data_IF_738808912042
#
_entry.id   IF_738808912042
#
_cell.length_a   1.000
_cell.length_b   1.000
_cell.length_c   1.000
_cell.angle_alpha   90.00
_cell.angle_beta   90.00
_cell.angle_gamma   90.00
#
_symmetry.space_group_name_H-M   'P 1'
#
loop_
_entity.id
_entity.type
_entity.pdbx_description
1 polymer ?
#
# COMPACT_ATOMS: atom_id res chain seq x y z
N UNK A 1 -18.12 -3.42 22.28
CA UNK A 1 -17.37 -2.36 22.16
C UNK A 1 -17.25 -1.89 20.41
N UNK A 2 -17.86 -1.01 20.37
CA UNK A 2 -18.14 -0.52 18.39
C UNK A 2 -16.66 -1.28 18.06
N UNK A 3 -16.59 -2.10 16.56
CA UNK A 3 -15.60 -1.94 16.05
C UNK A 3 -15.34 -0.73 15.35
N UNK A 4 -13.56 -0.11 15.39
CA UNK A 4 -13.10 0.69 15.18
C UNK A 4 -13.08 0.98 13.59
N UNK A 5 -13.43 1.63 13.27
CA UNK A 5 -13.05 1.97 11.63
C UNK A 5 -11.74 2.13 11.48
N UNK A 6 -10.95 1.49 10.82
CA UNK A 6 -9.72 1.97 10.52
C UNK A 6 -9.66 2.32 9.02
N UNK A 7 -9.21 3.36 8.39
CA UNK A 7 -9.22 4.03 7.43
C UNK A 7 -7.85 3.39 6.66
N UNK A 8 -7.97 2.68 5.53
CA UNK A 8 -6.16 2.71 4.66
C UNK A 8 -6.02 3.52 3.45
N UNK A 9 -5.73 4.48 3.40
CA UNK A 9 -5.06 5.01 2.02
C UNK A 9 -3.83 4.07 1.54
N UNK A 10 -4.28 3.63 0.46
CA UNK A 10 -3.33 2.93 -0.60
C UNK A 10 -3.13 3.69 -1.86
N UNK A 11 -1.79 4.18 -1.41
CA UNK A 11 -1.18 4.74 -2.22
C UNK A 11 0.03 4.26 -3.41
N UNK A 12 -0.73 4.31 -4.76
CA UNK A 12 0.76 3.27 -5.77
C UNK A 12 1.28 4.70 -6.10
N UNK A 13 1.95 4.17 -7.45
CA UNK A 13 2.43 4.92 -8.06
C UNK A 13 1.89 5.86 -8.78
N UNK A 14 0.65 6.02 -9.31
CA UNK A 14 -0.33 6.82 -10.10
C UNK A 14 -1.65 6.88 -8.99
N UNK A 15 -2.06 5.98 -8.20
CA UNK A 15 -3.77 6.47 -7.94
C UNK A 15 -3.92 6.22 -6.59
N UNK A 16 -4.58 6.61 -5.65
CA UNK A 16 -4.63 6.34 -4.81
C UNK A 16 -6.45 5.92 -4.21
N UNK A 17 -6.17 4.96 -3.46
CA UNK A 17 -7.61 4.15 -3.04
C UNK A 17 -7.76 4.06 -1.72
N UNK A 18 -9.07 4.34 -1.00
CA UNK A 18 -9.43 4.17 -0.02
C UNK A 18 -10.08 3.42 0.54
N UNK A 19 -9.97 2.34 1.87
CA UNK A 19 -10.12 1.00 1.93
C UNK A 19 -10.42 0.95 3.46
N UNK A 20 -11.62 0.44 3.74
CA UNK A 20 -11.42 -0.20 5.07
C UNK A 20 -11.16 -1.18 5.65
N UNK A 21 -10.26 -1.30 6.81
CA UNK A 21 -9.28 -2.74 7.05
C UNK A 21 -10.53 -3.33 7.67
N UNK A 22 -10.39 -4.72 7.39
CA UNK A 22 -11.61 -5.76 7.69
C UNK A 22 -10.47 -6.87 8.75
N UNK A 23 -11.39 -7.62 9.12
CA UNK A 23 -10.46 -8.78 9.43
C UNK A 23 -10.54 -9.78 8.53
N UNK A 24 -9.32 -10.43 8.49
CA UNK A 24 -8.74 -11.29 7.38
C UNK A 24 -10.09 -12.64 7.46
N UNK A 25 -10.53 -12.80 6.17
CA UNK A 25 -11.37 -13.89 6.16
C UNK A 25 -11.05 -14.67 4.92
N UNK A 26 -12.02 -15.95 4.56
CA UNK A 26 -11.56 -16.83 3.61
C UNK A 26 -10.84 -16.38 2.64
N UNK A 27 -9.56 -17.18 1.88
CA UNK A 27 -9.21 -16.33 0.85
C UNK A 27 -10.26 -15.71 -0.35
N UNK A 28 -10.17 -14.96 -0.76
CA UNK A 28 -10.59 -14.03 -2.04
C UNK A 28 -9.83 -14.93 -2.98
N UNK A 29 -11.05 -14.89 -4.14
CA UNK A 29 -10.58 -16.15 -5.48
C UNK A 29 -10.12 -15.20 -6.13
N UNK A 30 -9.56 -13.94 -6.00
CA UNK A 30 -8.25 -13.52 -6.47
C UNK A 30 -7.42 -13.73 -6.15
N UNK A 31 -7.09 -14.07 -5.01
CA UNK A 31 -5.72 -14.49 -4.01
C UNK A 31 -5.28 -15.40 -4.22
N UNK A 32 -6.48 -16.45 -4.14
CA UNK A 32 -6.09 -17.95 -3.86
C UNK A 32 -5.30 -18.16 -4.36
N UNK A 33 -4.12 -19.02 -4.26
CA UNK A 33 -3.12 -19.84 -4.04
C UNK A 33 -1.52 -18.39 -4.46
N UNK A 34 -2.11 -17.33 -4.18
CA UNK A 34 -1.16 -16.72 -3.71
C UNK A 34 -0.47 -16.22 -2.47
N UNK A 35 1.19 -15.88 -2.43
CA UNK A 35 1.41 -15.86 -1.11
C UNK A 35 1.64 -13.66 -1.02
N UNK A 36 2.36 -14.04 0.27
CA UNK A 36 1.90 -12.56 0.88
C UNK A 36 3.15 -11.39 0.01
N UNK A 37 3.47 -11.96 -0.60
CA UNK A 37 4.82 -11.20 -1.57
C UNK A 37 4.21 -11.35 -2.69
N UNK A 38 3.55 -11.86 -3.65
CA UNK A 38 2.90 -12.18 -4.69
C UNK A 38 1.53 -11.36 -4.49
N UNK A 39 0.84 -11.14 -3.09
CA UNK A 39 -0.31 -10.29 -3.05
C UNK A 39 0.16 -8.99 -2.78
N UNK A 40 1.04 -8.98 -2.45
CA UNK A 40 2.33 -6.71 -2.48
C UNK A 40 1.87 -6.81 -4.17
N UNK A 41 2.37 -7.20 -4.76
CA UNK A 41 2.97 -7.22 -6.45
C UNK A 41 2.09 -7.20 -6.89
N UNK A 42 1.04 -7.62 -6.72
CA UNK A 42 -0.65 -7.67 -7.42
C UNK A 42 -1.01 -6.57 -6.95
N UNK A 43 -0.94 -5.65 -5.66
CA UNK A 43 -1.85 -5.07 -5.61
C UNK A 43 -1.21 -3.59 -6.27
N UNK A 44 0.52 -3.70 -5.79
CA UNK A 44 0.99 -2.69 -6.29
C UNK A 44 0.98 -2.62 -8.07
N UNK A 45 0.89 -3.66 -8.44
CA UNK A 45 0.55 -3.79 -9.66
C UNK A 45 -0.73 -3.08 -10.14
N UNK A 46 -1.99 -3.47 -9.83
CA UNK A 46 -3.42 -2.48 -9.54
C UNK A 46 -3.26 -1.34 -9.60
N UNK A 47 -2.72 -0.65 -8.75
CA UNK A 47 -2.41 0.77 -8.52
C UNK A 47 -1.26 1.48 -8.86
N UNK A 48 -1.00 0.83 -10.11
CA UNK A 48 0.04 1.52 -11.02
C UNK A 48 -0.51 1.47 -12.57
N UNK A 49 -0.20 2.60 -13.81
CA UNK A 49 -0.59 2.57 -14.84
C UNK A 49 -2.07 3.41 -14.44
N UNK A 50 -2.63 4.08 -13.60
CA UNK A 50 -3.81 4.98 -13.29
C UNK A 50 -5.14 3.97 -13.42
N UNK A 51 -4.57 2.69 -13.48
CA UNK A 51 -5.93 1.47 -13.32
C UNK A 51 -6.29 1.51 -11.52
N UNK A 52 -5.85 1.82 -10.77
CA UNK A 52 -6.40 1.59 -9.49
C UNK A 52 -7.69 2.37 -8.99
N UNK A 53 -7.73 3.53 -9.45
CA UNK A 53 -9.55 4.08 -9.29
C UNK A 53 -9.80 2.61 -10.08
N UNK A 54 -9.82 2.71 -11.44
CA UNK A 54 -10.88 2.24 -11.84
C UNK A 54 -11.33 0.71 -11.72
N UNK A 55 -10.49 0.23 -11.11
CA UNK A 55 -10.57 -1.54 -10.58
C UNK A 55 -11.12 -1.56 -9.61
N UNK A 56 -11.12 -0.19 -8.24
CA UNK A 56 -11.50 -0.22 -7.23
C UNK A 56 -13.43 0.17 -7.10
N UNK A 57 -14.11 0.49 -8.72
CA UNK A 57 -15.51 0.68 -8.90
C UNK A 57 -15.63 -1.00 -8.98
N UNK A 58 -15.01 -1.75 -8.99
CA UNK A 58 -15.13 -3.30 -9.07
C UNK A 58 -15.22 -3.61 -7.75
N UNK A 59 -16.38 -3.93 -7.12
CA UNK A 59 -16.09 -4.82 -5.53
C UNK A 59 -15.43 -5.57 -5.63
N UNK A 60 -15.02 -7.04 -6.15
CA UNK A 60 -14.32 -8.49 -6.41
C UNK A 60 -12.63 -7.19 -5.80
N UNK A 61 -12.96 -6.72 -6.21
CA UNK A 61 -11.49 -5.49 -6.75
C UNK A 61 -10.97 -4.88 -5.83
N UNK A 62 -12.00 -4.53 -4.86
CA UNK A 62 -12.10 -3.35 -4.10
C UNK A 62 -12.05 -4.61 -2.72
N UNK A 63 -12.69 -5.44 -2.56
CA UNK A 63 -12.69 -6.50 -1.55
C UNK A 63 -11.37 -6.88 -1.51
N UNK A 64 -11.26 -7.45 -2.53
CA UNK A 64 -9.15 -8.22 -2.88
C UNK A 64 -8.27 -7.07 -2.43
N UNK A 65 -8.11 -5.86 -2.56
CA UNK A 65 -7.41 -4.77 -1.85
C UNK A 65 -7.53 -4.62 -0.35
N UNK A 66 -8.76 -4.45 -0.27
CA UNK A 66 -9.23 -4.45 1.20
C UNK A 66 -8.44 -5.88 1.77
N UNK A 67 -8.78 -6.78 1.57
CA UNK A 67 -7.45 -7.69 2.11
C UNK A 67 -6.24 -7.93 2.55
N UNK A 68 -5.57 -7.79 0.83
CA UNK A 68 -4.08 -7.25 0.97
C UNK A 68 -3.78 -6.03 1.78
N UNK A 69 -4.11 -5.24 1.78
CA UNK A 69 -4.01 -3.85 2.43
C UNK A 69 -4.48 -3.69 3.82
N UNK A 70 -4.96 -4.88 4.62
CA UNK A 70 -5.49 -4.83 5.92
C UNK A 70 -4.68 -6.22 6.23
N UNK A 71 -4.08 -7.69 5.71
CA UNK A 71 -2.92 -8.51 5.74
C UNK A 71 -1.73 -7.76 5.97
N UNK A 72 -1.36 -6.75 5.09
CA UNK A 72 -0.55 -5.98 5.40
C UNK A 72 -0.08 -4.97 6.53
N UNK A 73 -1.15 -4.18 7.17
CA UNK A 73 -1.10 -3.81 8.72
C UNK A 73 -0.82 -4.79 9.73
N UNK A 74 -2.10 -5.79 9.28
CA UNK A 74 -2.28 -6.86 10.69
C UNK A 74 -0.90 -7.66 10.77
N UNK A 75 0.54 -7.68 9.88
CA UNK A 75 1.60 -8.65 9.81
C UNK A 75 3.07 -6.93 10.68
N UNK A 76 2.08 -5.96 10.34
CA UNK A 76 3.25 -4.51 10.66
C UNK A 76 2.87 -4.13 11.74
N UNK A 77 4.53 -3.72 12.67
CA UNK A 77 4.58 -3.47 13.52
C UNK A 77 3.45 -2.27 14.33
N UNK A 78 2.62 -1.40 13.71
CA UNK A 78 1.56 -0.50 14.20
C UNK A 78 0.03 -1.23 14.29
N UNK A 79 0.35 -2.12 14.65
CA UNK A 79 -0.81 -3.59 15.83
C UNK A 79 -1.32 -2.81 16.80
N UNK A 80 -0.33 -2.04 17.32
CA UNK A 80 0.10 -1.66 18.51
C UNK A 80 -0.94 -0.39 18.59
N UNK A 81 -0.54 0.78 17.61
CA UNK A 81 -1.05 1.82 17.48
C UNK A 81 -2.59 2.12 17.17
N UNK A 82 -3.18 0.96 16.14
CA UNK A 82 -4.49 0.59 16.24
C UNK A 82 -4.99 0.22 16.83
N UNK A 83 -4.82 -0.44 18.04
CA UNK A 83 -5.46 -1.15 19.01
C UNK A 83 -5.28 0.37 20.23
N UNK A 84 -4.03 1.17 20.41
CA UNK A 84 -4.29 2.28 21.07
C UNK A 84 -5.56 3.26 20.45
N UNK A 85 -5.97 3.08 19.36
CA UNK A 85 -7.13 3.81 18.95
C UNK A 85 -6.87 4.86 17.44
N UNK A 86 -5.54 4.08 17.19
CA UNK A 86 -5.37 4.89 15.78
C UNK A 86 -6.24 4.43 14.67
N UNK A 87 -6.97 5.22 13.65
CA UNK A 87 -7.72 4.73 12.85
C UNK A 87 -8.00 5.29 11.90
N UNK A 88 -6.21 5.94 10.93
CA UNK A 88 -5.57 6.17 10.09
C UNK A 88 -4.38 5.77 9.76
N UNK A 89 -3.71 5.21 8.24
CA UNK A 89 -2.76 4.92 7.81
C UNK A 89 -2.69 5.22 6.40
N UNK A 90 -1.54 5.69 5.77
CA UNK A 90 -0.97 5.85 4.73
C UNK A 90 -0.13 4.63 4.85
N UNK A 91 -0.38 3.46 3.25
CA UNK A 91 -0.01 2.74 3.11
C UNK A 91 -0.03 2.66 1.71
N UNK A 92 2.17 2.74 1.35
CA UNK A 92 2.62 3.29 -0.20
C UNK A 92 3.50 1.53 -0.48
N UNK A 93 2.56 1.80 -1.97
CA UNK A 93 3.48 0.60 -2.50
C UNK A 93 4.66 1.26 -3.46
N UNK A 94 5.66 0.65 -3.66
CA UNK A 94 6.34 1.19 -4.41
C UNK A 94 7.60 0.22 -5.49
N UNK A 95 7.72 0.98 -6.68
CA UNK A 95 8.43 -0.17 -7.75
C UNK A 95 9.74 -0.23 -7.18
N UNK A 96 10.14 -1.18 -7.08
CA UNK A 96 11.69 -2.18 -6.92
C UNK A 96 12.38 -1.57 -8.15
N UNK A 97 13.76 -1.18 -8.01
CA UNK A 97 14.70 -1.11 -8.90
C UNK A 97 15.68 -2.52 -8.73
N UNK A 98 15.45 -3.43 -10.09
CA UNK A 98 16.06 -4.55 -10.27
C UNK A 98 17.77 -4.33 -10.01
N UNK A 99 18.79 -5.03 -8.82
CA UNK A 99 19.91 -5.23 -9.11
C UNK A 99 20.96 -5.57 -10.32
N UNK A 100 21.81 -5.24 -11.61
CA UNK A 100 22.24 -5.56 -12.40
C UNK A 100 22.22 -7.22 -11.96
N UNK A 101 22.58 -8.07 -12.88
CA UNK A 101 22.45 -9.72 -12.99
C UNK A 101 21.37 -10.18 -12.30
N UNK A 102 20.29 -9.14 -11.81
CA UNK A 102 19.29 -9.84 -10.73
C UNK A 102 18.01 -10.10 -11.65
N UNK A 103 17.85 -9.18 -12.42
CA UNK A 103 16.71 -9.10 -13.27
C UNK A 103 15.58 -10.62 -13.50
N UNK A 104 16.63 -11.62 -14.27
CA UNK A 104 15.78 -12.75 -14.27
C UNK A 104 14.56 -13.01 -12.74
N UNK A 105 15.26 -13.21 -11.32
CA UNK A 105 14.79 -13.65 -10.80
C UNK A 105 13.97 -12.32 -10.15
N UNK A 106 13.69 -11.25 -10.56
CA UNK A 106 12.25 -10.45 -9.87
C UNK A 106 11.33 -10.63 -11.30
N UNK A 107 12.00 -10.65 -12.61
CA UNK A 107 10.37 -11.00 -13.26
C UNK A 107 10.31 -12.11 -13.36
N UNK A 108 10.69 -13.38 -12.66
CA UNK A 108 9.88 -14.91 -11.82
C UNK A 108 8.94 -14.39 -11.35
N UNK A 109 9.11 -13.04 -9.95
CA UNK A 109 8.33 -13.32 -9.12
C UNK A 109 6.80 -11.92 -9.76
N UNK A 110 7.52 -10.72 -10.72
CA UNK A 110 6.65 -10.15 -11.12
C UNK A 110 5.54 -10.68 -12.26
N UNK A 111 5.88 -11.82 -13.06
CA UNK A 111 5.06 -12.60 -13.98
C UNK A 111 4.35 -13.26 -13.25
N UNK A 112 4.19 -14.06 -12.13
CA UNK A 112 3.68 -14.35 -10.99
C UNK A 112 2.17 -13.70 -11.32
N UNK A 113 2.01 -12.29 -10.81
CA UNK A 113 0.81 -11.69 -10.89
C UNK A 113 1.33 -10.61 -12.30
N UNK A 114 1.74 -11.11 -13.54
CA UNK A 114 1.37 -10.30 -14.44
C UNK A 114 2.09 -9.02 -14.30
N UNK A 115 2.83 -8.44 -13.13
CA UNK A 115 3.07 -7.22 -13.07
C UNK A 115 4.51 -7.04 -13.78
N UNK A 116 4.15 -5.28 -13.76
CA UNK A 116 5.55 -5.23 -14.68
C UNK A 116 7.01 -4.50 -13.92
N UNK A 117 7.01 -3.86 -12.75
CA UNK A 117 7.42 -4.63 -11.92
C UNK A 117 7.44 -5.36 -10.48
N UNK A 118 8.50 -5.58 -9.30
CA UNK A 118 8.28 -5.85 -8.42
C UNK A 118 8.30 -4.52 -7.71
N UNK A 119 6.92 -4.63 -6.16
CA UNK A 119 6.76 -3.82 -5.47
C UNK A 119 6.81 -4.15 -3.93
N UNK A 120 6.90 -2.87 -3.05
CA UNK A 120 6.89 -3.02 -2.05
C UNK A 120 6.13 -2.45 -0.87
N UNK A 121 5.10 -2.69 -0.11
CA UNK A 121 4.54 -2.05 0.87
C UNK A 121 5.34 -1.40 1.83
N UNK A 122 5.50 -0.38 2.08
CA UNK A 122 5.68 0.31 3.10
C UNK A 122 4.21 0.97 3.64
N UNK A 123 3.62 0.57 5.16
CA UNK A 123 3.12 1.08 6.43
C UNK A 123 3.81 2.13 6.58
N UNK A 124 3.18 3.78 6.54
CA UNK A 124 3.58 4.86 7.21
C UNK A 124 2.75 4.81 8.49
N UNK A 125 3.01 5.40 9.48
CA UNK A 125 3.29 6.31 10.85
C UNK A 125 1.20 5.47 10.96
N UNK A 126 0.72 4.99 11.99
CA UNK A 126 -0.39 4.63 12.37
C UNK A 126 -0.95 6.08 13.12
N UNK A 127 -2.13 6.70 13.00
CA UNK A 127 -2.62 8.00 13.77
C UNK A 127 -4.42 7.65 13.67
N UNK A 128 -4.68 8.56 14.98
CA UNK A 128 -5.98 9.06 15.33
C UNK A 128 -6.25 10.14 14.65
N UNK A 129 -7.30 10.20 13.86
CA UNK A 129 -7.98 11.31 12.94
C UNK A 129 -9.64 11.21 13.77
N UNK A 130 -9.70 12.29 14.19
CA UNK A 130 -11.46 12.62 14.69
C UNK A 130 -12.66 12.39 13.59
N UNK A 131 -12.37 12.77 12.65
CA UNK A 131 -13.27 12.78 11.51
C UNK A 131 -12.63 12.10 10.29
N UNK A 132 -13.46 11.02 9.76
CA UNK A 132 -12.13 10.46 8.65
C UNK A 132 -12.90 10.38 7.60
N UNK A 133 -14.66 11.54 7.02
CA UNK A 133 -14.81 11.64 6.44
C UNK A 133 -14.61 13.36 6.09
N UNK A 134 -13.79 14.57 6.74
CA UNK A 134 -12.87 15.28 6.60
C UNK A 134 -11.93 15.05 5.72
N UNK A 135 -12.12 15.50 4.54
CA UNK A 135 -11.17 15.11 3.74
C UNK A 135 -9.82 16.00 3.43
N UNK A 136 -9.77 17.23 4.06
CA UNK A 136 -9.22 18.41 3.89
C UNK A 136 -8.32 17.87 5.16
N UNK A 137 -8.49 17.13 6.43
CA UNK A 137 -7.88 16.44 7.60
C UNK A 137 -6.92 15.15 7.01
N UNK A 138 -7.87 14.62 6.11
CA UNK A 138 -7.27 13.23 5.28
C UNK A 138 -5.60 13.50 4.56
N UNK A 139 -6.42 14.62 3.92
CA UNK A 139 -5.09 14.94 3.07
C UNK A 139 -3.75 15.80 3.56
N UNK A 140 -4.15 16.42 4.59
CA UNK A 140 -3.11 17.10 5.28
C UNK A 140 -2.46 16.27 6.16
N UNK A 141 -2.68 14.93 6.95
CA UNK A 141 -2.32 13.65 7.49
C UNK A 141 -1.67 12.66 6.36
N UNK A 142 -1.79 12.38 5.57
CA UNK A 142 -1.33 11.80 4.11
C UNK A 142 -0.17 12.60 4.02
N UNK A 143 -0.19 14.30 3.73
CA UNK A 143 1.16 14.92 3.49
C UNK A 143 2.39 14.67 4.75
N UNK A 144 1.47 14.72 6.06
CA UNK A 144 2.90 14.37 7.31
C UNK A 144 3.27 13.31 7.24
N UNK A 145 2.42 12.44 6.79
CA UNK A 145 2.60 10.41 6.83
C UNK A 145 3.73 10.78 5.78
N UNK A 146 3.93 11.29 4.66
CA UNK A 146 5.01 10.93 3.30
C UNK A 146 6.03 12.02 4.04
N UNK A 147 5.98 12.98 4.46
CA UNK A 147 6.60 13.64 4.84
C UNK A 147 7.86 13.17 5.62
N UNK A 148 7.30 12.71 7.31
CA UNK A 148 7.83 11.65 8.27
C UNK A 148 8.61 10.52 7.60
N UNK A 149 7.88 9.59 6.74
CA UNK A 149 8.27 8.68 5.59
C UNK A 149 9.97 8.67 4.93
N UNK A 150 10.31 10.35 4.37
CA UNK A 150 10.90 10.87 3.89
C UNK A 150 12.74 10.19 4.12
N UNK A 151 12.59 10.31 5.47
CA UNK A 151 14.12 9.19 5.87
C UNK A 151 14.12 8.24 5.18
N UNK A 152 13.54 7.29 5.65
CA UNK A 152 13.10 6.06 4.59
C UNK A 152 13.32 5.86 3.37
N UNK A 153 12.59 6.83 2.95
CA UNK A 153 12.90 7.15 1.04
C UNK A 153 14.32 7.49 0.91
N UNK A 154 14.69 8.46 1.56
CA UNK A 154 16.16 8.85 1.13
C UNK A 154 17.01 7.72 1.64
N UNK A 155 17.27 6.50 2.57
CA UNK A 155 17.88 5.80 3.01
C UNK A 155 17.59 4.64 1.78
N UNK A 156 16.57 4.22 1.37
CA UNK A 156 16.49 3.65 0.34
C UNK A 156 16.39 4.19 -1.31
N UNK A 157 16.73 5.19 -1.64
CA UNK A 157 16.87 5.82 -2.81
C UNK A 157 16.98 4.88 -4.22
N UNK A 158 17.35 4.09 -3.79
CA UNK A 158 18.68 3.04 -4.93
C UNK A 158 17.34 2.22 -5.15
N UNK A 159 17.14 1.67 -4.31
CA UNK A 159 15.46 0.60 -4.37
C UNK A 159 14.65 1.22 -5.08
N UNK A 160 14.39 2.46 -4.85
CA UNK A 160 13.03 2.91 -5.46
C UNK A 160 13.29 3.79 -6.64
N UNK A 161 14.49 3.95 -7.12
CA UNK A 161 14.80 4.52 -8.30
C UNK A 161 13.61 4.87 -9.56
N UNK A 162 13.06 3.05 -9.50
CA UNK A 162 11.68 2.97 -10.83
C UNK A 162 10.40 3.80 -10.10
N UNK A 163 10.33 4.44 -9.15
CA UNK A 163 8.90 5.03 -8.27
C UNK A 163 9.24 6.51 -8.57
N UNK A 164 9.07 7.31 -9.59
CA UNK A 164 8.82 8.37 -9.47
C UNK A 164 7.91 9.22 -8.63
N UNK A 165 6.75 8.80 -7.75
CA UNK A 165 5.66 8.86 -6.82
C UNK A 165 7.19 9.26 -5.46
N UNK A 166 7.97 8.58 -5.41
CA UNK A 166 9.05 8.31 -4.51
C UNK A 166 10.37 9.59 -4.60
N UNK A 167 10.62 9.42 -6.07
CA UNK A 167 11.46 10.74 -6.79
C UNK A 167 11.12 11.97 -6.40
N UNK A 168 9.86 12.34 -6.84
CA UNK A 168 9.12 13.40 -6.49
C UNK A 168 9.26 13.96 -5.06
N UNK A 169 8.71 12.89 -4.12
CA UNK A 169 8.80 13.53 -2.51
C UNK A 169 10.77 13.66 -1.80
N UNK A 170 11.10 12.86 -2.36
CA UNK A 170 12.86 13.04 -2.29
C UNK A 170 13.55 13.87 -2.90
N UNK A 171 12.99 14.78 -3.76
CA UNK A 171 13.58 16.12 -4.52
C UNK A 171 12.95 17.59 -4.12
N UNK A 172 11.75 17.31 -3.92
CA UNK A 172 10.78 18.07 -2.82
C UNK A 172 11.90 18.71 -1.73
#
# INVERSE_FOLDING_TARGET
MAEQTVLIRIMGESDIVDVTMRKATASHALLMGLDAADRINLLGHWMDQDRGAALAEDQNHLDAMTEIASGILAESPLGAQLKAGANFVLLTLLREKWPVGSKAKFKIIADRVKADHTYLAHPCAAVKLDDLTDLDAVKQEETRQLSMSLAFYKANRRRFANSSAVQGLIKG
#
